data_IF_856289954952
#
_entry.id   IF_856289954952
#
_cell.length_a   1.000
_cell.length_b   1.000
_cell.length_c   1.000
_cell.angle_alpha   90.00
_cell.angle_beta   90.00
_cell.angle_gamma   90.00
#
_symmetry.space_group_name_H-M   'P 1'
#
loop_
_entity.id
_entity.type
_entity.pdbx_description
1 polymer ?
#
# COMPACT_ATOMS: atom_id res chain seq x y z
N UNK A 1 -7.24 9.26 2.79
CA UNK A 1 -6.68 8.31 2.08
C UNK A 1 -5.72 7.10 2.19
N UNK A 2 -6.59 5.91 2.78
CA UNK A 2 -6.31 5.45 3.77
C UNK A 2 -5.74 3.39 3.65
N UNK A 3 -4.62 3.53 4.37
CA UNK A 3 -3.82 2.27 3.97
C UNK A 3 -4.64 0.86 4.88
N UNK A 4 -6.07 1.39 5.61
CA UNK A 4 -6.96 0.21 6.06
C UNK A 4 -8.17 -0.32 6.14
N UNK A 5 -8.48 0.93 5.12
CA UNK A 5 -10.02 0.96 4.65
C UNK A 5 -10.45 0.85 3.47
N UNK A 6 -10.41 -0.73 2.96
CA UNK A 6 -11.04 -1.36 1.94
C UNK A 6 -12.21 -0.83 2.14
N UNK A 7 -13.22 -0.41 3.39
CA UNK A 7 -14.10 0.09 3.67
C UNK A 7 -14.21 1.48 3.20
N UNK A 8 -13.97 2.45 2.48
CA UNK A 8 -14.63 4.23 2.98
C UNK A 8 -15.98 3.70 2.67
N UNK A 9 -17.23 3.35 3.66
CA UNK A 9 -18.04 3.60 3.38
C UNK A 9 -18.81 4.41 3.64
N UNK A 10 -19.25 5.58 2.81
CA UNK A 10 -20.24 6.49 3.19
C UNK A 10 -20.49 6.35 4.54
N UNK A 11 -20.37 7.33 5.61
CA UNK A 11 -20.20 8.08 6.50
C UNK A 11 -19.58 6.81 8.03
N UNK A 12 -19.01 6.33 7.58
CA UNK A 12 -17.41 5.75 8.82
C UNK A 12 -17.05 6.67 9.01
N UNK A 13 -16.91 7.09 10.90
CA UNK A 13 -15.79 8.02 11.40
C UNK A 13 -14.76 7.46 11.82
N UNK A 14 -13.59 7.80 11.00
CA UNK A 14 -11.93 7.33 10.86
C UNK A 14 -11.33 8.22 12.22
N UNK A 15 -10.89 7.14 12.87
CA UNK A 15 -10.24 7.48 14.49
C UNK A 15 -8.78 7.89 14.17
N UNK A 16 -8.31 6.95 13.01
CA UNK A 16 -6.76 7.13 13.02
C UNK A 16 -6.63 6.57 11.32
N UNK A 17 -5.40 7.35 10.73
CA UNK A 17 -5.04 7.40 9.19
C UNK A 17 -3.97 7.33 9.41
N UNK A 18 -3.44 5.71 9.06
CA UNK A 18 -2.25 5.52 8.34
C UNK A 18 -1.80 5.60 7.06
N UNK A 19 -0.64 6.75 6.81
CA UNK A 19 -0.57 7.09 5.21
C UNK A 19 0.79 6.62 5.16
N UNK A 20 1.17 5.83 3.96
CA UNK A 20 2.58 5.57 3.47
C UNK A 20 3.11 6.65 3.66
N UNK A 21 4.73 6.87 4.43
CA UNK A 21 5.74 7.95 4.62
C UNK A 21 5.89 8.19 2.76
N UNK A 22 6.76 9.20 2.08
CA UNK A 22 7.22 9.57 0.96
C UNK A 22 8.57 8.61 0.87
N UNK A 23 9.32 8.18 1.92
CA UNK A 23 10.53 7.39 1.70
C UNK A 23 9.68 5.82 1.66
N UNK A 24 8.70 5.68 2.25
CA UNK A 24 7.84 4.16 2.41
C UNK A 24 7.35 4.19 0.47
N UNK A 25 6.91 5.25 0.40
CA UNK A 25 6.76 5.14 -1.27
C UNK A 25 7.97 4.80 -2.30
N UNK A 26 9.00 5.29 -2.03
CA UNK A 26 9.99 5.59 -2.81
C UNK A 26 10.45 3.62 -2.57
N UNK A 27 11.18 3.77 -1.68
CA UNK A 27 11.67 2.15 -1.38
C UNK A 27 10.72 1.20 -1.54
N UNK A 28 9.33 1.10 -1.92
CA UNK A 28 8.32 0.15 -2.46
C UNK A 28 8.36 -0.03 -3.83
N UNK A 29 8.37 1.25 -4.61
CA UNK A 29 7.94 1.68 -6.07
C UNK A 29 10.00 1.04 -5.76
N UNK A 30 10.39 1.22 -6.16
CA UNK A 30 11.98 0.93 -5.87
C UNK A 30 12.53 -0.61 -6.07
N UNK A 31 11.87 -0.87 -4.78
CA UNK A 31 11.71 -2.59 -4.13
C UNK A 31 11.05 -3.23 -4.87
N UNK A 32 10.21 -3.04 -6.18
CA UNK A 32 8.89 -3.80 -7.03
C UNK A 32 9.79 -3.58 -8.26
N UNK A 33 10.71 -2.75 -8.10
CA UNK A 33 10.87 -2.55 -10.13
C UNK A 33 9.74 -1.62 -10.83
N UNK A 34 8.82 -0.61 -9.98
CA UNK A 34 7.46 -0.28 -10.35
C UNK A 34 7.69 0.50 -11.71
N UNK A 35 6.96 0.14 -13.12
CA UNK A 35 6.73 0.76 -14.35
C UNK A 35 5.45 1.80 -13.63
N UNK A 36 5.64 2.74 -14.89
CA UNK A 36 4.71 3.45 -15.12
C UNK A 36 3.34 2.99 -15.13
N UNK A 37 3.66 1.78 -16.29
CA UNK A 37 2.09 1.21 -16.61
C UNK A 37 1.60 0.67 -15.35
N UNK A 38 2.01 0.55 -14.23
CA UNK A 38 1.21 0.07 -13.15
C UNK A 38 0.72 0.41 -11.84
N UNK A 39 1.48 2.27 -12.65
CA UNK A 39 0.90 3.30 -11.60
C UNK A 39 -1.05 3.26 -11.42
N UNK A 40 -1.65 3.44 -12.30
CA UNK A 40 -2.65 2.83 -12.65
C UNK A 40 -3.74 2.13 -11.54
N UNK A 41 -3.12 1.06 -11.64
CA UNK A 41 -3.17 -0.15 -11.53
C UNK A 41 -3.39 -0.45 -9.33
N UNK A 42 -2.14 0.45 -9.26
CA UNK A 42 -1.75 0.68 -7.84
C UNK A 42 -2.77 1.42 -7.33
N UNK A 43 -3.01 2.90 -7.89
CA UNK A 43 -3.68 3.80 -7.31
C UNK A 43 -4.84 4.27 -7.59
N UNK A 44 -5.71 2.68 -7.97
CA UNK A 44 -7.07 2.20 -8.20
C UNK A 44 -7.37 1.65 -6.42
N UNK A 45 -6.31 1.33 -5.32
CA UNK A 45 -6.86 1.17 -4.40
C UNK A 45 -7.02 2.36 -3.36
N UNK A 46 -6.94 3.35 -4.10
CA UNK A 46 -6.36 4.70 -3.54
C UNK A 46 -8.00 5.81 -3.58
N UNK A 47 -8.60 6.33 -2.58
CA UNK A 47 -9.95 7.03 -2.91
C UNK A 47 -9.92 8.64 -2.63
N UNK A 48 -9.66 9.77 -3.11
CA UNK A 48 -9.89 9.71 -4.54
C UNK A 48 -7.93 9.32 -5.72
N UNK A 49 -8.57 8.31 -6.25
CA UNK A 49 -7.44 8.23 -7.16
C UNK A 49 -5.92 9.18 -7.51
N UNK A 50 -6.99 10.32 -8.08
CA UNK A 50 -5.87 11.64 -8.41
C UNK A 50 -4.66 11.46 -7.61
N UNK A 51 -4.94 11.89 -6.42
CA UNK A 51 -4.12 12.01 -5.48
C UNK A 51 -2.70 10.89 -5.24
N UNK A 52 -2.93 9.71 -5.49
CA UNK A 52 -1.93 8.57 -5.10
C UNK A 52 -1.67 9.16 -7.07
N UNK A 53 -2.13 9.47 -7.75
CA UNK A 53 -1.11 9.87 -9.34
C UNK A 53 -0.51 10.48 -9.42
N UNK A 54 -1.49 12.05 -8.72
CA UNK A 54 -0.60 12.97 -9.05
C UNK A 54 0.42 13.44 -7.91
N UNK A 55 0.08 13.01 -6.76
CA UNK A 55 0.56 13.41 -4.97
C UNK A 55 2.07 13.13 -5.39
N UNK A 56 1.86 11.54 -5.33
CA UNK A 56 2.99 10.99 -4.53
C UNK A 56 3.22 9.22 -5.90
N UNK A 57 2.60 8.82 -6.50
CA UNK A 57 3.35 7.46 -7.42
C UNK A 57 3.80 8.19 -8.08
N UNK A 58 3.29 8.83 -8.87
CA UNK A 58 3.98 9.11 -10.82
C UNK A 58 5.21 9.93 -10.24
N UNK A 59 5.10 10.89 -9.75
CA UNK A 59 6.19 11.26 -9.16
C UNK A 59 7.72 11.25 -8.55
N UNK A 60 7.36 9.88 -7.68
CA UNK A 60 7.95 9.00 -7.11
C UNK A 60 8.83 8.22 -8.41
N UNK A 61 8.17 7.33 -9.17
CA UNK A 61 8.90 6.68 -10.21
C UNK A 61 9.42 7.21 -11.31
N UNK A 62 9.05 8.60 -11.19
CA UNK A 62 9.99 9.56 -12.45
C UNK A 62 11.18 9.57 -11.79
N UNK A 63 10.90 9.74 -10.21
CA UNK A 63 12.31 10.22 -10.10
C UNK A 63 13.29 9.43 -9.82
N UNK A 64 12.32 8.02 -9.37
CA UNK A 64 13.18 6.95 -9.36
C UNK A 64 14.01 6.65 -11.14
N UNK A 65 13.60 6.36 -11.85
CA UNK A 65 13.62 5.98 -13.13
C UNK A 65 14.48 6.98 -13.83
N UNK A 66 14.83 8.51 -13.47
CA UNK A 66 15.41 9.75 -13.80
C UNK A 66 17.32 9.85 -12.78
N UNK A 67 17.25 8.97 -11.68
CA UNK A 67 18.38 9.44 -10.75
C UNK A 67 18.44 8.49 -10.06
N UNK A 68 17.89 7.00 -9.85
CA UNK A 68 18.43 5.88 -9.46
C UNK A 68 19.52 5.05 -10.37
N UNK A 69 20.54 4.43 -9.97
CA UNK A 69 21.57 3.67 -10.99
C UNK A 69 21.00 2.60 -10.56
N UNK A 70 20.69 1.60 -12.32
CA UNK A 70 19.80 0.45 -11.59
C UNK A 70 20.62 -0.70 -11.15
N UNK A 71 21.88 -0.84 -10.75
CA UNK A 71 22.73 -1.48 -9.93
C UNK A 71 22.15 -1.32 -8.27
N UNK A 72 21.50 0.11 -7.97
CA UNK A 72 21.09 -0.14 -6.63
C UNK A 72 19.72 -0.88 -6.31
N UNK A 73 18.77 -0.03 -7.40
CA UNK A 73 17.28 -0.67 -7.60
C UNK A 73 17.70 -2.36 -7.65
N UNK A 74 18.54 -2.97 -8.22
CA UNK A 74 19.01 -4.50 -8.46
C UNK A 74 19.03 -5.17 -6.85
N UNK A 75 19.83 -4.52 -6.18
CA UNK A 75 20.21 -4.67 -4.75
C UNK A 75 19.26 -4.60 -3.70
N UNK A 76 17.99 -3.28 -4.09
CA UNK A 76 16.91 -3.31 -3.20
C UNK A 76 15.76 -4.30 -3.93
N UNK A 77 15.79 -4.73 -4.89
CA UNK A 77 14.72 -5.37 -5.13
C UNK A 77 15.13 -6.97 -4.83
N UNK A 78 16.47 -7.26 -4.61
CA UNK A 78 16.83 -8.74 -4.02
C UNK A 78 16.21 -8.70 -2.54
N UNK A 79 16.81 -7.54 -1.64
CA UNK A 79 16.34 -7.74 -0.24
C UNK A 79 14.35 -7.44 -0.35
N UNK A 80 14.25 -6.91 -1.19
CA UNK A 80 12.46 -7.26 -1.10
C UNK A 80 11.65 -8.02 -1.71
N UNK A 81 12.23 -9.01 -2.00
CA UNK A 81 11.98 -10.70 -2.71
C UNK A 81 11.68 -11.31 -1.33
N UNK A 82 12.61 -11.10 -0.29
CA UNK A 82 12.88 -11.55 0.89
C UNK A 82 12.19 -11.35 1.87
N UNK A 83 11.53 -10.21 1.84
CA UNK A 83 10.74 -9.75 2.05
C UNK A 83 9.17 -9.87 2.35
N UNK A 84 9.13 -9.99 1.13
CA UNK A 84 7.56 -10.07 0.79
C UNK A 84 7.32 -11.74 0.60
N UNK A 85 8.65 -12.07 0.90
CA UNK A 85 8.42 -13.95 0.76
C UNK A 85 7.72 -13.84 2.02
N UNK A 86 8.02 -13.20 2.97
CA UNK A 86 8.05 -13.57 4.62
C UNK A 86 6.35 -13.28 4.96
N UNK A 87 6.01 -11.86 4.88
CA UNK A 87 4.89 -11.25 4.69
C UNK A 87 3.94 -12.37 3.52
N UNK A 88 3.83 -13.02 2.82
CA UNK A 88 2.82 -14.23 2.17
C UNK A 88 3.05 -15.46 3.20
N UNK A 89 4.01 -15.88 3.86
CA UNK A 89 3.53 -16.52 4.80
C UNK A 89 3.10 -16.07 6.05
N UNK A 90 3.56 -14.86 6.21
CA UNK A 90 2.76 -14.42 8.00
C UNK A 90 1.33 -14.13 7.86
N UNK A 91 0.80 -13.66 6.76
CA UNK A 91 -0.49 -13.40 6.12
C UNK A 91 -1.49 -12.55 7.21
N UNK A 92 -0.99 -11.00 7.29
CA UNK A 92 -1.37 -10.24 8.05
C UNK A 92 -2.71 -9.87 7.95
N UNK A 93 -3.45 -10.13 8.86
CA UNK A 93 -4.80 -9.49 8.87
C UNK A 93 -4.71 -8.22 9.73
N UNK A 94 -5.84 -7.57 9.82
CA UNK A 94 -6.13 -6.12 10.63
C UNK A 94 -7.51 -6.71 11.36
N UNK A 95 -7.85 -6.45 12.34
CA UNK A 95 -8.95 -6.41 13.39
C UNK A 95 -9.57 -5.06 13.63
N UNK A 96 -10.38 -5.12 12.67
CA UNK A 96 -11.33 -3.38 13.11
C UNK A 96 -12.74 -3.74 13.87
N UNK A 97 -12.74 -2.59 15.06
CA UNK A 97 -13.77 -2.42 15.11
C UNK A 97 -14.37 -1.53 14.63
N UNK A 98 -15.62 -1.87 14.02
CA UNK A 98 -16.72 -1.32 13.22
C UNK A 98 -18.18 -1.49 13.57
N UNK A 99 -18.91 0.02 13.53
CA UNK A 99 -20.08 0.19 13.81
C UNK A 99 -20.63 0.98 12.49
N UNK A 100 -21.80 0.54 11.87
CA UNK A 100 -22.53 0.89 10.86
C UNK A 100 -23.05 2.52 11.21
N UNK A 101 -23.43 2.64 12.30
CA UNK A 101 -24.32 3.67 13.08
C UNK A 101 -23.74 3.61 14.23
N UNK A 102 -24.08 4.81 14.87
CA UNK A 102 -23.78 5.31 16.54
C UNK A 102 -24.53 4.26 16.93
N UNK A 103 -26.09 3.88 16.94
CA UNK A 103 -27.04 3.46 17.80
C UNK A 103 -26.57 1.35 17.16
N UNK A 104 -26.08 1.20 16.60
CA UNK A 104 -25.90 -0.24 16.25
C UNK A 104 -24.69 -0.75 17.41
N UNK A 105 -24.74 -2.07 17.59
CA UNK A 105 -23.33 -2.57 18.41
C UNK A 105 -22.28 -2.63 17.78
N UNK A 106 -21.05 -2.22 17.98
CA UNK A 106 -19.87 -2.62 17.70
C UNK A 106 -19.25 -4.11 17.43
N UNK A 107 -19.01 -4.29 16.31
CA UNK A 107 -18.53 -5.56 15.70
C UNK A 107 -17.32 -5.35 15.14
N UNK A 108 -16.60 -7.11 15.15
CA UNK A 108 -15.00 -7.12 15.04
C UNK A 108 -15.42 -7.92 13.87
N UNK A 109 -14.62 -7.45 12.98
CA UNK A 109 -14.15 -7.70 11.90
C UNK A 109 -12.62 -7.78 11.42
N UNK A 110 -12.34 -8.83 10.74
CA UNK A 110 -10.60 -9.58 10.33
C UNK A 110 -10.88 -9.12 9.08
N UNK A 111 -9.76 -8.32 8.31
CA UNK A 111 -9.30 -7.87 7.18
C UNK A 111 -7.85 -8.62 6.89
N UNK A 112 -8.28 -9.62 5.76
CA UNK A 112 -6.87 -9.73 5.66
C UNK A 112 -6.12 -8.77 4.43
N UNK A 113 -4.98 -8.26 5.23
CA UNK A 113 -4.47 -7.12 4.41
C UNK A 113 -3.24 -7.40 3.27
N UNK A 114 -3.21 -8.14 3.22
CA UNK A 114 -2.04 -8.60 2.03
C UNK A 114 -2.46 -9.97 0.96
N UNK A 115 -3.50 -9.75 0.62
CA UNK A 115 -4.20 -11.03 -0.33
C UNK A 115 -3.39 -11.43 -1.96
N UNK A 116 -2.58 -12.51 -1.72
CA UNK A 116 -1.43 -12.73 -2.87
C UNK A 116 -2.01 -12.70 -4.34
N UNK A 117 -3.27 -13.07 -4.71
CA UNK A 117 -3.88 -12.64 -5.78
C UNK A 117 -3.96 -11.64 -6.31
N UNK A 118 -4.13 -10.31 -5.49
CA UNK A 118 -3.73 -9.00 -5.68
C UNK A 118 -2.89 -8.42 -6.84
N UNK A 119 -2.92 -8.31 -8.49
CA UNK A 119 -2.06 -7.87 -8.97
C UNK A 119 -0.58 -6.44 -7.77
N UNK A 120 -1.43 -5.64 -7.24
CA UNK A 120 -0.67 -4.67 -6.41
C UNK A 120 0.01 -5.40 -5.18
N UNK A 121 -0.19 -6.49 -4.95
CA UNK A 121 0.15 -7.15 -3.63
C UNK A 121 1.49 -6.56 -3.75
N UNK A 122 2.70 -6.78 -4.32
CA UNK A 122 4.06 -6.41 -3.56
C UNK A 122 4.74 -4.96 -3.64
N UNK A 123 3.75 -4.05 -4.05
CA UNK A 123 3.66 -2.99 -3.87
C UNK A 123 3.84 -2.65 -2.35
N UNK A 124 2.31 -3.16 -1.94
CA UNK A 124 1.19 -2.67 -0.99
C UNK A 124 1.93 -3.61 0.16
N UNK A 125 2.38 -4.73 -0.17
CA UNK A 125 3.22 -5.33 1.49
C UNK A 125 4.71 -4.73 1.39
N UNK A 126 5.13 -4.27 0.55
CA UNK A 126 6.44 -3.62 0.92
C UNK A 126 6.10 -2.11 1.50
N UNK A 127 5.23 -1.40 1.35
CA UNK A 127 4.69 -0.13 1.70
C UNK A 127 4.48 -0.62 3.09
N UNK A 128 4.04 -1.42 3.18
CA UNK A 128 3.68 -1.77 4.91
C UNK A 128 5.07 -2.52 5.78
N UNK A 129 6.08 -2.87 5.23
CA UNK A 129 7.23 -3.30 5.71
C UNK A 129 8.29 -2.40 6.52
N UNK A 130 8.33 -0.82 6.08
CA UNK A 130 8.91 -0.02 6.40
C UNK A 130 8.17 0.82 7.46
N UNK A 131 6.60 0.57 8.25
CA UNK A 131 5.92 1.73 9.10
C UNK A 131 6.59 1.38 10.46
#
# INVERSE_FOLDING_TARGET
MQLTGRLNPCGQVVNTLLAPSKDNVLLSAMATSLDVADINLICAHDSPPSICLGGFLAPSVAYLQTFIVPTTAATLNAMARVAVANVRIGQPSLLQYVRENQTQPLQMLTLPLSDASDPTFDFWSMSRTWT
#
